data_IF_835544612138
#
_entry.id   IF_835544612138
#
_cell.length_a   1.000
_cell.length_b   1.000
_cell.length_c   1.000
_cell.angle_alpha   90.00
_cell.angle_beta   90.00
_cell.angle_gamma   90.00
#
_symmetry.space_group_name_H-M   'P 1'
#
loop_
_entity.id
_entity.type
_entity.pdbx_description
1 polymer ?
#
# COMPACT_ATOMS: atom_id res chain seq x y z
N UNK A 1 -11.91 -8.12 10.73
CA UNK A 1 -11.51 -6.75 10.76
C UNK A 1 -12.96 -6.52 9.72
N UNK A 2 -13.75 -5.27 10.05
CA UNK A 2 -14.97 -4.91 9.79
C UNK A 2 -14.32 -4.22 8.93
N UNK A 3 -14.73 -3.86 7.54
CA UNK A 3 -14.64 -2.67 6.61
C UNK A 3 -15.33 -1.11 7.19
N UNK A 4 -14.18 -0.14 6.87
CA UNK A 4 -14.92 0.97 7.28
C UNK A 4 -16.15 1.26 6.55
N UNK A 5 -16.43 2.74 6.78
CA UNK A 5 -17.42 3.01 6.68
C UNK A 5 -17.33 3.64 4.89
N UNK A 6 -18.72 3.73 4.19
CA UNK A 6 -18.08 3.98 3.04
C UNK A 6 -17.94 5.71 2.64
N UNK A 7 -18.18 7.09 3.82
CA UNK A 7 -18.17 7.65 3.87
C UNK A 7 -16.27 7.76 4.60
N UNK A 8 -15.75 7.11 5.11
CA UNK A 8 -14.26 7.02 5.35
C UNK A 8 -13.66 6.42 4.29
N UNK A 9 -13.86 5.80 3.70
CA UNK A 9 -13.36 5.67 2.39
C UNK A 9 -13.48 6.84 1.13
N UNK A 10 -14.56 7.85 1.08
CA UNK A 10 -14.75 8.43 0.23
C UNK A 10 -13.65 9.78 1.00
N UNK A 11 -13.54 10.37 1.86
CA UNK A 11 -12.57 11.22 2.30
C UNK A 11 -11.14 10.56 1.58
N UNK A 12 -10.71 9.47 2.37
CA UNK A 12 -9.48 8.79 2.11
C UNK A 12 -9.13 8.85 0.53
N UNK A 13 -10.29 8.39 -0.37
CA UNK A 13 -10.09 8.25 -2.01
C UNK A 13 -9.45 9.82 -2.22
N UNK A 14 -10.55 10.69 -1.77
CA UNK A 14 -10.52 12.24 -2.30
C UNK A 14 -9.55 13.11 -2.13
N UNK A 15 -8.80 12.61 -0.73
CA UNK A 15 -7.73 13.21 -0.35
C UNK A 15 -6.15 12.34 -1.41
N UNK A 16 -6.51 11.31 -1.24
CA UNK A 16 -5.73 10.63 -2.10
C UNK A 16 -5.01 11.43 -3.45
N UNK A 17 -6.69 11.25 -4.25
CA UNK A 17 -6.93 11.68 -5.67
C UNK A 17 -6.28 13.48 -5.48
N UNK A 18 -6.63 14.40 -4.62
CA UNK A 18 -6.25 15.73 -4.56
C UNK A 18 -4.71 15.56 -4.52
N UNK A 19 -3.98 15.20 -3.78
CA UNK A 19 -2.54 14.34 -3.74
C UNK A 19 -1.72 14.56 -5.14
N UNK A 20 -2.41 13.18 -5.74
CA UNK A 20 -2.29 12.93 -6.97
C UNK A 20 -2.29 14.29 -8.14
N UNK A 21 -3.22 14.91 -7.86
CA UNK A 21 -3.69 15.79 -9.11
C UNK A 21 -2.65 17.01 -8.80
N UNK A 22 -2.79 17.33 -7.35
CA UNK A 22 -1.61 18.52 -7.25
C UNK A 22 0.10 17.99 -7.48
N UNK A 23 0.19 16.70 -7.30
CA UNK A 23 1.77 16.16 -7.56
C UNK A 23 2.69 16.68 -6.55
N UNK A 24 1.64 16.24 -5.38
CA UNK A 24 2.49 16.91 -4.21
C UNK A 24 2.72 15.57 -3.50
N UNK A 25 2.42 14.26 -3.89
CA UNK A 25 3.33 12.90 -3.56
C UNK A 25 4.03 13.24 -3.82
N UNK A 26 5.27 13.39 -5.27
CA UNK A 26 6.19 13.71 -5.91
C UNK A 26 7.20 15.04 -5.18
N UNK A 27 6.56 15.59 -4.86
CA UNK A 27 7.15 17.08 -4.13
C UNK A 27 7.64 16.57 -2.67
N UNK A 28 9.00 16.75 -2.05
CA UNK A 28 9.78 16.45 -1.44
C UNK A 28 9.39 17.81 -1.01
N UNK A 29 9.43 18.42 -0.01
CA UNK A 29 9.13 19.59 0.64
C UNK A 29 10.76 19.66 1.82
N UNK A 30 10.60 20.87 1.91
CA UNK A 30 12.20 21.04 2.96
C UNK A 30 11.88 20.35 4.00
N UNK A 31 10.24 20.55 4.78
CA UNK A 31 9.61 20.40 6.20
C UNK A 31 9.64 18.55 6.21
N UNK A 32 8.93 18.08 4.91
CA UNK A 32 9.56 16.55 4.78
C UNK A 32 10.74 15.98 5.20
N UNK A 33 11.45 16.97 4.52
CA UNK A 33 13.46 16.34 5.05
C UNK A 33 13.46 16.89 6.15
N UNK A 34 12.78 17.07 7.02
CA UNK A 34 13.29 17.46 8.35
C UNK A 34 12.57 16.65 9.05
N UNK A 35 11.35 16.52 9.10
CA UNK A 35 10.46 14.90 9.67
C UNK A 35 11.32 14.24 9.21
N UNK A 36 11.67 13.60 8.24
CA UNK A 36 12.60 12.31 7.70
C UNK A 36 13.71 12.29 8.73
N UNK A 37 14.22 13.23 8.82
CA UNK A 37 15.39 13.34 10.03
C UNK A 37 15.36 12.88 11.34
N UNK A 38 14.17 13.43 11.74
CA UNK A 38 13.51 13.63 13.12
C UNK A 38 12.85 12.57 13.11
N UNK A 39 12.37 11.46 12.31
CA UNK A 39 11.89 10.35 12.76
C UNK A 39 13.00 9.32 13.53
N UNK A 40 12.07 9.07 14.70
CA UNK A 40 12.65 7.94 15.48
C UNK A 40 13.01 6.33 14.86
N UNK A 41 13.57 5.39 15.42
CA UNK A 41 13.55 4.15 14.92
C UNK A 41 12.13 3.18 15.29
N UNK A 42 11.57 4.11 16.70
CA UNK A 42 10.02 2.93 16.28
C UNK A 42 8.89 3.50 15.27
N UNK A 43 9.40 4.56 14.84
CA UNK A 43 8.23 5.60 13.86
C UNK A 43 8.97 4.27 12.85
N UNK A 44 9.97 3.98 12.80
CA UNK A 44 10.24 3.66 10.92
C UNK A 44 9.94 1.65 10.91
N UNK A 45 10.00 1.13 12.31
CA UNK A 45 9.69 -0.53 12.79
C UNK A 45 7.61 -0.10 12.36
N UNK A 46 7.06 0.75 12.99
CA UNK A 46 5.65 0.97 13.06
C UNK A 46 5.30 0.56 11.17
N UNK A 47 6.21 1.74 10.82
CA UNK A 47 5.69 2.23 9.23
C UNK A 47 6.13 0.86 8.36
N UNK A 48 7.52 0.16 8.56
CA UNK A 48 7.73 -1.27 8.42
C UNK A 48 6.67 -2.12 8.41
N UNK A 49 6.16 -2.15 9.59
CA UNK A 49 5.53 -3.80 9.67
C UNK A 49 4.08 -3.38 9.10
N UNK A 50 3.52 -1.86 8.99
CA UNK A 50 2.12 -1.75 8.35
C UNK A 50 2.57 -2.07 7.13
N UNK A 51 3.51 -1.47 6.60
CA UNK A 51 3.91 -1.88 5.26
C UNK A 51 3.92 -3.41 4.63
N UNK A 52 4.66 -4.15 5.76
CA UNK A 52 4.80 -5.57 5.16
C UNK A 52 3.35 -6.07 5.17
N UNK A 53 2.21 -5.95 5.83
CA UNK A 53 0.88 -6.27 6.33
C UNK A 53 0.65 -5.99 4.74
N UNK A 54 0.53 -4.52 4.23
CA UNK A 54 0.00 -4.48 3.19
C UNK A 54 0.32 -5.06 1.90
N UNK A 55 1.53 -5.14 2.11
CA UNK A 55 2.27 -6.22 0.40
C UNK A 55 2.44 -7.39 1.10
N UNK A 56 1.46 -8.25 2.12
CA UNK A 56 0.89 -9.56 2.46
C UNK A 56 -0.25 -9.43 2.19
N UNK A 57 -1.48 -8.50 2.14
CA UNK A 57 -2.81 -8.56 1.84
C UNK A 57 -2.51 -8.72 0.26
N UNK A 58 -1.94 -7.47 -0.65
CA UNK A 58 -1.58 -7.27 -1.83
C UNK A 58 -1.46 -8.86 -1.93
N UNK A 59 -0.83 -9.89 -1.86
CA UNK A 59 -0.27 -11.13 -2.37
C UNK A 59 -1.13 -12.23 -2.09
N UNK A 60 -2.18 -11.97 -0.78
CA UNK A 60 -3.71 -12.93 -0.50
C UNK A 60 -4.63 -12.77 -1.50
N UNK A 61 -4.56 -11.20 -2.41
CA UNK A 61 -5.55 -10.75 -3.19
C UNK A 61 -5.12 -11.42 -4.28
N UNK A 62 -3.69 -11.28 -4.58
CA UNK A 62 -3.17 -12.14 -5.74
C UNK A 62 -3.78 -13.63 -5.98
N UNK A 63 -3.45 -14.54 -4.69
CA UNK A 63 -3.95 -15.48 -4.83
C UNK A 63 -5.25 -15.63 -5.01
N UNK A 64 -5.83 -15.02 -4.20
CA UNK A 64 -7.81 -15.04 -4.89
C UNK A 64 -8.01 -14.54 -6.29
N UNK A 65 -7.29 -13.61 -6.60
CA UNK A 65 -7.85 -12.98 -8.34
C UNK A 65 -7.52 -14.19 -9.22
N UNK A 66 -5.72 -14.75 -9.10
CA UNK A 66 -5.52 -15.95 -9.57
C UNK A 66 -6.03 -17.65 -9.35
N UNK A 67 -7.14 -17.68 -8.29
CA UNK A 67 -7.58 -18.52 -7.93
C UNK A 67 -7.03 -19.63 -7.79
N UNK A 68 -5.61 -19.16 -7.21
CA UNK A 68 -3.97 -20.56 -6.62
C UNK A 68 -3.72 -19.67 -5.31
N UNK A 69 -3.24 -20.82 -4.78
CA UNK A 69 -2.28 -20.60 -3.61
C UNK A 69 -0.54 -20.51 -3.73
N UNK A 70 -0.38 -21.14 -4.51
CA UNK A 70 0.79 -21.50 -4.83
C UNK A 70 1.23 -21.73 -6.50
N UNK A 71 2.21 -20.77 -7.00
CA UNK A 71 2.76 -21.29 -8.24
C UNK A 71 1.74 -20.81 -9.25
N UNK A 72 2.06 -20.74 -10.50
CA UNK A 72 1.36 -20.50 -11.73
C UNK A 72 0.35 -22.04 -12.76
N UNK A 73 -1.03 -21.68 -13.42
CA UNK A 73 -1.52 -22.68 -13.74
C UNK A 73 -0.09 -23.18 -15.03
N UNK A 74 0.22 -24.42 -14.84
CA UNK A 74 1.27 -24.99 -15.25
C UNK A 74 0.73 -24.60 -16.82
N UNK A 75 2.33 -23.72 -17.72
CA UNK A 75 1.55 -23.56 -19.25
C UNK A 75 1.98 -25.28 -19.51
N UNK A 76 0.86 -25.31 -20.65
CA UNK A 76 0.78 -26.48 -20.92
C UNK A 76 1.74 -26.93 -21.96
N UNK A 77 3.13 -27.86 -21.24
CA UNK A 77 3.92 -28.01 -22.25
C UNK A 77 3.86 -28.72 -23.41
N UNK A 78 4.09 -27.84 -24.27
CA UNK A 78 3.70 -28.53 -25.71
C UNK A 78 4.96 -29.05 -26.13
N UNK A 79 4.41 -30.51 -26.08
CA UNK A 79 5.53 -31.42 -26.15
C UNK A 79 4.93 -31.61 -27.89
#
# INVERSE_FOLDING_TARGET
MNPPSLATFQSYYQNLWNALKSGSLFKVSQNMLQQLRNIGSPQIAVGAVIFAECVGFFTVGEMIGRFKIIGYHGEPNNH
#
